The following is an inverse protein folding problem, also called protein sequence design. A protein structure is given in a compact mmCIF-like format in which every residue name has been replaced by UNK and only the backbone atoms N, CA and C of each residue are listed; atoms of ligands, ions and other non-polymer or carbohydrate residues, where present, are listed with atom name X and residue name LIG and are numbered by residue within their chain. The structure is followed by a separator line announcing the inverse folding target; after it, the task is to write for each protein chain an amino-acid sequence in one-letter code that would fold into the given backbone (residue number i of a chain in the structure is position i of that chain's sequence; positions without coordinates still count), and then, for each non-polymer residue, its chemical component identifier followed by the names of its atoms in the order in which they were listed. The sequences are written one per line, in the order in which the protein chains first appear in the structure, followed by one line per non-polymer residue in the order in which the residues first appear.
data_IF_706083820138
#
_entry.id   IF_706083820138
#
_cell.length_a   1.000
_cell.length_b   1.000
_cell.length_c   1.000
_cell.angle_alpha   90.00
_cell.angle_beta   90.00
_cell.angle_gamma   90.00
#
_symmetry.space_group_name_H-M   'P 1'
#
loop_
_entity.id
_entity.type
_entity.pdbx_description
1 polymer ?
#
# COMPACT_ATOMS: atom_id res chain seq x y z
N UNK A 1 9.50 -43.16 0.21
CA UNK A 1 10.21 -41.78 1.15
C UNK A 1 9.89 -40.50 -0.09
N UNK A 2 10.52 -40.62 -1.41
CA UNK A 2 10.92 -39.21 -2.22
C UNK A 2 9.40 -39.34 -2.85
N UNK A 3 8.35 -39.74 -3.47
CA UNK A 3 7.02 -39.66 -3.65
C UNK A 3 6.20 -39.11 -2.72
N UNK A 4 6.70 -39.48 -1.42
CA UNK A 4 5.70 -39.00 -0.34
C UNK A 4 5.81 -37.67 -0.11
N UNK A 5 6.80 -37.53 -0.08
CA UNK A 5 7.62 -35.84 -0.30
C UNK A 5 7.44 -35.22 -0.96
N UNK A 6 7.60 -35.67 -2.18
CA UNK A 6 6.86 -34.76 -3.02
C UNK A 6 5.23 -34.46 -3.18
N UNK A 7 4.90 -35.37 -2.88
CA UNK A 7 3.33 -35.52 -2.79
C UNK A 7 3.21 -34.31 -1.46
N UNK A 8 3.45 -34.21 -0.50
CA UNK A 8 3.35 -33.57 0.54
C UNK A 8 3.59 -32.25 0.08
N UNK A 9 4.75 -32.23 -0.32
CA UNK A 9 5.31 -30.86 -0.67
C UNK A 9 4.31 -29.88 -1.76
N UNK A 10 3.90 -31.06 -3.05
CA UNK A 10 2.65 -30.41 -3.42
C UNK A 10 1.30 -30.13 -3.09
N UNK A 11 1.34 -30.39 -2.21
CA UNK A 11 -0.26 -30.24 -1.50
C UNK A 11 -0.01 -28.68 -0.86
N UNK A 12 1.30 -28.83 0.18
CA UNK A 12 1.44 -27.79 0.86
C UNK A 12 1.89 -26.55 0.10
N UNK A 13 2.32 -26.78 -1.17
CA UNK A 13 2.15 -24.95 -2.09
C UNK A 13 1.46 -25.05 -2.58
N UNK A 14 0.31 -25.85 -2.72
CA UNK A 14 -0.93 -25.42 -3.34
C UNK A 14 -2.14 -24.70 -2.14
N UNK A 15 -1.95 -24.82 -1.34
CA UNK A 15 -2.13 -24.24 -0.12
C UNK A 15 -1.60 -23.48 0.85
N UNK A 16 -0.45 -22.55 0.06
CA UNK A 16 0.56 -21.84 0.62
C UNK A 16 0.17 -20.17 0.81
N UNK A 17 0.04 -20.51 2.57
CA UNK A 17 -0.81 -18.74 2.66
C UNK A 17 0.37 -18.17 3.81
N UNK A 18 0.70 -16.97 3.35
CA UNK A 18 1.48 -16.59 4.53
C UNK A 18 0.57 -15.17 5.67
N UNK A 19 0.72 -14.96 6.91
CA UNK A 19 0.11 -14.55 7.82
C UNK A 19 0.84 -13.22 7.71
N UNK A 20 0.40 -12.17 7.56
CA UNK A 20 0.77 -10.61 7.65
C UNK A 20 0.41 -10.04 8.81
N UNK A 21 -0.63 -10.14 9.45
CA UNK A 21 -1.21 -9.28 10.52
C UNK A 21 -2.26 -10.81 11.47
N UNK A 22 -2.83 -9.93 12.04
CA UNK A 22 -3.83 -10.65 13.09
C UNK A 22 -5.51 -11.11 12.49
N UNK A 23 -5.28 -10.03 10.91
CA UNK A 23 -6.62 -10.00 10.28
C UNK A 23 -6.35 -9.82 9.02
N UNK A 24 -4.70 -9.83 8.36
CA UNK A 24 -4.13 -10.17 7.25
C UNK A 24 -3.76 -10.81 6.66
N UNK A 25 -4.01 -12.12 5.44
CA UNK A 25 -2.92 -12.99 5.03
C UNK A 25 -3.28 -12.93 3.71
N UNK A 26 -1.95 -13.20 3.03
CA UNK A 26 -1.56 -13.63 1.30
C UNK A 26 -1.83 -14.77 1.13
N UNK A 27 -2.92 -15.31 -0.14
CA UNK A 27 -2.73 -16.83 -0.40
C UNK A 27 -2.13 -16.53 -1.76
N UNK A 28 -0.84 -17.50 -1.21
CA UNK A 28 0.18 -17.83 -2.24
C UNK A 28 0.25 -18.93 -2.68
N UNK A 29 -1.30 -20.08 -2.65
CA UNK A 29 -1.52 -20.65 -3.45
C UNK A 29 -0.90 -21.42 -4.83
N UNK A 30 -0.16 -22.63 -5.15
CA UNK A 30 0.44 -22.51 -6.19
C UNK A 30 -0.33 -23.22 -7.58
N UNK A 31 0.05 -21.94 -8.75
CA UNK A 31 -0.54 -22.85 -9.67
C UNK A 31 0.35 -23.76 -10.62
N UNK A 32 0.33 -24.71 -10.95
CA UNK A 32 1.01 -25.47 -12.34
C UNK A 32 2.17 -25.10 -12.66
N UNK A 33 3.24 -25.06 -12.27
CA UNK A 33 4.79 -24.43 -12.80
C UNK A 33 4.79 -24.89 -14.27
N UNK A 34 5.07 -23.94 -14.91
CA UNK A 34 6.18 -24.18 -16.48
C UNK A 34 7.39 -24.45 -16.46
N UNK A 35 7.49 -25.47 -16.99
CA UNK A 35 9.06 -25.45 -17.22
C UNK A 35 9.45 -25.26 -18.63
N UNK A 36 10.34 -24.81 -18.84
CA UNK A 36 11.32 -24.63 -20.16
C UNK A 36 12.63 -24.79 -20.25
N UNK A 37 13.38 -25.07 -21.79
CA UNK A 37 14.86 -25.23 -21.70
C UNK A 37 15.27 -24.28 -20.49
N UNK A 38 15.56 -23.60 -20.36
CA UNK A 38 15.79 -22.53 -19.21
C UNK A 38 15.81 -21.34 -18.32
N UNK A 39 14.25 -21.78 -17.87
CA UNK A 39 13.11 -21.57 -16.66
C UNK A 39 12.29 -22.61 -15.94
N UNK A 40 12.44 -21.75 -14.53
CA UNK A 40 10.93 -22.81 -13.85
C UNK A 40 10.06 -21.59 -13.29
N UNK A 41 8.82 -21.39 -13.84
CA UNK A 41 7.82 -20.22 -13.59
C UNK A 41 6.64 -21.07 -12.65
N UNK A 42 6.53 -20.29 -11.76
CA UNK A 42 5.65 -20.86 -10.75
C UNK A 42 4.71 -19.51 -10.42
N UNK A 43 3.45 -19.93 -11.36
CA UNK A 43 2.12 -18.95 -10.89
C UNK A 43 1.80 -18.83 -9.51
N UNK A 44 2.16 -18.08 -8.83
CA UNK A 44 1.15 -17.97 -7.45
C UNK A 44 -0.18 -16.91 -7.92
N UNK A 45 -1.05 -17.61 -6.21
CA UNK A 45 -2.22 -16.37 -6.42
C UNK A 45 -1.73 -14.78 -6.25
N UNK A 46 -1.43 -14.73 -5.21
CA UNK A 46 -0.91 -13.55 -4.62
C UNK A 46 -2.36 -12.30 -4.14
N UNK A 47 -3.15 -12.86 -3.46
CA UNK A 47 -4.49 -12.43 -3.13
C UNK A 47 -4.30 -11.99 -1.79
N UNK A 48 -4.62 -10.93 -1.10
CA UNK A 48 -4.50 -10.51 0.12
C UNK A 48 -5.85 -10.78 0.60
N UNK A 49 -6.18 -11.27 1.89
CA UNK A 49 -7.62 -11.66 2.48
C UNK A 49 -7.42 -11.13 4.05
N UNK A 50 -8.72 -10.34 4.38
CA UNK A 50 -8.94 -10.70 5.74
C UNK A 50 -8.99 -11.84 6.49
N UNK A 51 -8.22 -12.62 7.31
CA UNK A 51 -8.51 -13.95 7.82
C UNK A 51 -9.61 -13.95 8.77
N UNK A 52 -10.62 -13.17 8.97
CA UNK A 52 -12.24 -13.65 9.46
C UNK A 52 -13.03 -13.46 8.40
N UNK A 53 -13.11 -13.09 7.32
CA UNK A 53 -13.45 -13.17 5.85
C UNK A 53 -13.19 -12.76 5.07
N UNK A 54 -13.05 -14.13 4.02
CA UNK A 54 -12.63 -13.77 3.04
C UNK A 54 -13.29 -13.56 2.05
N UNK A 55 -12.99 -12.37 1.11
CA UNK A 55 -14.08 -12.00 0.03
C UNK A 55 -12.55 -11.87 -1.09
N UNK A 56 -13.66 -12.18 -2.34
CA UNK A 56 -12.68 -12.56 -3.64
C UNK A 56 -12.50 -11.06 -4.32
N UNK A 57 -11.52 -10.75 -4.49
CA UNK A 57 -11.38 -9.30 -5.75
C UNK A 57 -12.50 -9.49 -6.51
N UNK A 58 -13.33 -8.18 -6.89
CA UNK A 58 -14.45 -8.41 -8.20
C UNK A 58 -13.88 -8.42 -9.21
N UNK A 59 -12.42 -8.60 -9.85
CA UNK A 59 -11.86 -8.55 -10.97
C UNK A 59 -10.84 -10.09 -10.69
N UNK A 60 -10.52 -10.22 -12.19
CA UNK A 60 -9.82 -11.56 -12.20
C UNK A 60 -8.16 -10.51 -12.46
N UNK A 61 -7.11 -11.31 -11.94
CA UNK A 61 -5.70 -10.75 -12.45
C UNK A 61 -5.64 -10.40 -13.97
N UNK A 62 -4.71 -9.57 -14.56
CA UNK A 62 -4.87 -9.10 -15.93
C UNK A 62 -3.41 -10.52 -15.64
N UNK A 63 -3.88 -11.64 -17.43
CA UNK A 63 -2.49 -12.07 -17.23
C UNK A 63 -0.72 -11.62 -18.07
N UNK A 64 0.05 -11.53 -17.42
CA UNK A 64 0.93 -11.42 -18.26
C UNK A 64 1.86 -12.03 -18.34
N UNK A 65 3.05 -12.15 -18.76
CA UNK A 65 4.06 -13.30 -19.38
C UNK A 65 5.30 -12.50 -18.76
N UNK A 66 6.52 -13.47 -18.03
CA UNK A 66 7.67 -12.54 -17.95
C UNK A 66 8.28 -12.56 -19.54
N UNK A 67 9.21 -12.11 -19.86
CA UNK A 67 9.70 -12.02 -20.70
C UNK A 67 11.65 -12.76 -19.86
N UNK A 68 11.60 -14.06 -21.35
CA UNK A 68 12.84 -14.33 -20.67
C UNK A 68 14.09 -13.63 -19.97
N UNK A 69 14.73 -14.17 -19.35
CA UNK A 69 15.17 -13.17 -18.77
C UNK A 69 16.58 -14.42 -18.43
N UNK A 70 17.50 -13.43 -18.25
CA UNK A 70 18.78 -14.51 -18.12
C UNK A 70 19.95 -13.78 -17.36
N UNK A 71 19.80 -12.49 -16.56
CA UNK A 71 20.60 -11.84 -15.88
C UNK A 71 20.91 -12.01 -14.44
N UNK A 72 20.03 -12.61 -13.82
CA UNK A 72 19.86 -12.72 -12.26
C UNK A 72 19.59 -14.21 -12.33
N UNK A 73 19.58 -14.78 -10.99
CA UNK A 73 19.05 -16.58 -10.70
C UNK A 73 17.75 -16.30 -10.23
N UNK A 74 17.33 -14.95 -9.53
CA UNK A 74 15.67 -15.28 -9.36
C UNK A 74 15.15 -14.20 -9.62
N UNK A 75 14.12 -14.45 -9.89
CA UNK A 75 12.73 -13.18 -10.55
C UNK A 75 11.74 -13.15 -9.95
N UNK A 76 10.90 -12.48 -9.56
CA UNK A 76 9.67 -11.83 -8.57
C UNK A 76 8.84 -11.20 -9.08
N UNK A 77 7.55 -11.33 -9.82
CA UNK A 77 6.57 -9.98 -10.48
C UNK A 77 6.11 -10.05 -9.66
N UNK A 78 5.46 -8.87 -9.08
CA UNK A 78 4.15 -8.47 -8.53
C UNK A 78 3.57 -7.76 -9.43
N UNK A 79 2.19 -8.11 -9.53
CA UNK A 79 1.09 -7.46 -10.22
C UNK A 79 0.58 -6.24 -9.43
N UNK A 80 -0.03 -5.40 -10.28
CA UNK A 80 -0.81 -4.17 -9.77
C UNK A 80 -2.05 -4.80 -8.84
N UNK A 81 -2.43 -5.84 -9.30
CA UNK A 81 -3.70 -6.56 -8.81
C UNK A 81 -3.28 -7.30 -7.46
N UNK A 82 -2.20 -7.71 -7.33
CA UNK A 82 -1.66 -8.04 -5.82
C UNK A 82 -1.74 -7.00 -4.80
N UNK A 83 -1.50 -5.69 -5.23
CA UNK A 83 -1.40 -4.55 -4.38
C UNK A 83 -2.47 -3.56 -4.11
N UNK A 84 -3.16 -3.62 -5.40
CA UNK A 84 -5.11 -3.83 -5.37
C UNK A 84 -5.71 -4.46 -4.47
N UNK A 85 -5.13 -5.99 -4.59
CA UNK A 85 -6.18 -6.32 -3.53
C UNK A 85 -6.00 -6.42 -1.98
N UNK A 86 -4.82 -6.00 -1.56
CA UNK A 86 -4.04 -5.37 -0.29
C UNK A 86 -4.94 -4.13 0.34
N UNK A 87 -4.93 -3.01 -1.05
CA UNK A 87 -5.89 -1.43 -0.61
C UNK A 87 -7.52 -2.00 -0.72
N UNK A 88 -7.91 -2.98 -1.44
CA UNK A 88 -9.29 -3.25 -0.83
C UNK A 88 -9.61 -4.18 0.42
N UNK A 89 -8.69 -4.66 0.86
CA UNK A 89 -8.41 -4.89 2.04
C UNK A 89 -8.78 -3.61 3.12
N UNK A 90 -7.57 -2.92 3.13
CA UNK A 90 -7.57 -1.89 3.86
C UNK A 90 -8.52 -1.06 3.77
N UNK A 91 -9.02 -0.58 2.51
CA UNK A 91 -10.44 0.08 2.39
C UNK A 91 -11.52 -0.82 3.15
N UNK A 92 -11.81 -2.35 3.43
CA UNK A 92 -12.95 -2.58 3.67
C UNK A 92 -12.64 -2.73 5.48
N UNK A 93 -11.91 -2.67 6.17
CA UNK A 93 -11.17 -2.51 7.40
C UNK A 93 -11.14 -1.91 7.91
N UNK A 94 -11.29 -0.25 7.29
CA UNK A 94 -11.47 0.78 7.63
C UNK A 94 -10.29 1.37 8.55
N UNK A 95 -9.04 0.76 7.70
CA UNK A 95 -7.76 1.59 8.05
C UNK A 95 -7.48 2.62 7.73
N UNK A 96 -8.51 3.41 6.74
CA UNK A 96 -8.08 4.87 6.19
C UNK A 96 -9.25 5.38 7.56
N UNK A 97 -9.78 4.67 8.12
CA UNK A 97 -10.35 6.40 9.02
C UNK A 97 -9.83 6.48 10.39
N UNK A 98 -8.87 7.65 10.21
CA UNK A 98 -7.67 8.11 10.25
C UNK A 98 -8.43 9.73 11.33
N UNK A 99 -8.45 9.59 12.63
CA UNK A 99 -8.76 10.77 13.05
C UNK A 99 -7.15 11.65 13.54
N UNK A 100 -7.01 12.40 12.70
CA UNK A 100 -6.19 13.54 13.13
C UNK A 100 -6.54 14.48 14.29
N UNK A 101 -5.27 14.43 15.05
CA UNK A 101 -5.53 15.65 15.94
C UNK A 101 -4.54 16.90 16.30
N UNK A 102 -4.52 17.83 16.34
CA UNK A 102 -3.64 19.18 16.35
C UNK A 102 -2.34 18.26 16.78
N UNK A 103 -1.90 17.81 17.94
CA UNK A 103 -0.20 17.29 18.01
C UNK A 103 0.16 16.09 17.08
N UNK A 104 -0.35 15.64 16.32
CA UNK A 104 -0.02 14.92 15.39
C UNK A 104 0.33 15.73 13.93
N UNK A 105 0.24 17.21 14.06
CA UNK A 105 0.58 18.14 12.99
C UNK A 105 1.89 18.79 13.76
N UNK A 106 3.02 18.62 12.71
CA UNK A 106 4.51 19.11 13.48
C UNK A 106 4.45 20.42 13.86
N UNK A 107 4.97 20.02 15.43
CA UNK A 107 5.39 21.63 16.18
C UNK A 107 5.83 22.85 14.62
N UNK A 108 7.33 22.61 13.88
CA UNK A 108 7.29 23.59 13.07
C UNK A 108 6.12 24.14 11.94
N UNK A 109 5.47 23.17 11.62
CA UNK A 109 4.14 23.73 11.04
C UNK A 109 3.88 25.09 11.02
N UNK A 110 3.40 26.08 10.43
CA UNK A 110 2.25 27.08 10.57
C UNK A 110 0.93 26.80 10.82
N UNK A 111 0.76 25.72 10.29
CA UNK A 111 -0.79 25.53 10.18
C UNK A 111 -1.00 24.34 11.25
N UNK A 112 -2.13 25.16 12.50
CA UNK A 112 -2.66 24.10 13.09
C UNK A 112 -4.59 24.13 13.27
N UNK A 113 -4.68 22.95 13.79
CA UNK A 113 -6.38 22.34 13.63
C UNK A 113 -7.24 23.24 14.54
N UNK A 114 -7.73 24.37 13.78
CA UNK A 114 -7.97 25.56 14.70
C UNK A 114 -9.06 26.03 13.74
N UNK A 115 -10.36 26.61 13.86
CA UNK A 115 -10.99 27.73 13.00
C UNK A 115 -10.70 28.78 12.30
N UNK A 116 -9.67 29.15 13.49
CA UNK A 116 -8.34 30.81 12.79
C UNK A 116 -8.11 30.09 11.92
N UNK A 117 -7.25 29.23 11.91
CA UNK A 117 -6.34 28.79 10.86
C UNK A 117 -6.85 28.35 9.83
N UNK A 118 -8.39 27.53 9.65
CA UNK A 118 -8.75 27.05 8.69
C UNK A 118 -9.67 28.21 7.82
N UNK A 119 -9.88 29.54 8.90
CA UNK A 119 -10.96 30.58 8.41
C UNK A 119 -10.03 31.55 7.46
N UNK A 120 -8.70 31.29 7.10
CA UNK A 120 -8.06 31.51 6.18
C UNK A 120 -8.44 31.36 4.69
N UNK A 121 -8.83 30.39 5.18
CA UNK A 121 -9.42 29.16 3.81
C UNK A 121 -10.66 29.42 3.45
N UNK A 122 -11.72 29.40 5.00
CA UNK A 122 -13.08 29.12 4.56
C UNK A 122 -13.51 30.29 5.78
N UNK A 123 -14.17 31.12 5.13
CA UNK A 123 -14.11 32.35 6.26
C UNK A 123 -14.68 32.18 7.32
N UNK A 124 -15.81 32.17 6.66
CA UNK A 124 -17.75 31.97 7.37
C UNK A 124 -17.16 30.50 8.38
N UNK A 125 -16.25 29.65 8.39
CA UNK A 125 -15.86 29.08 9.65
C UNK A 125 -15.27 29.49 10.57
N UNK A 126 -14.23 30.97 10.77
CA UNK A 126 -14.39 31.51 11.85
C UNK A 126 -14.80 33.14 12.58
N UNK A 127 -16.12 33.14 11.39
CA UNK A 127 -16.97 33.80 11.73
C UNK A 127 -18.20 33.35 12.76
N UNK A 128 -18.01 32.03 12.20
CA UNK A 128 -19.56 31.47 13.15
C UNK A 128 -19.05 30.56 14.31
N UNK A 129 -17.71 30.18 14.18
CA UNK A 129 -17.14 29.06 15.43
C UNK A 129 -15.83 29.96 15.41
N UNK A 130 -15.68 30.74 16.16
CA UNK A 130 -14.78 31.69 17.02
C UNK A 130 -13.70 30.62 17.49
N UNK A 131 -12.25 30.44 17.27
CA UNK A 131 -11.04 30.31 18.03
C UNK A 131 -11.73 28.49 18.85
N UNK A 132 -12.23 27.86 18.28
CA UNK A 132 -12.27 26.43 18.33
C UNK A 132 -11.28 25.14 17.62
N UNK A 133 -10.55 24.64 18.17
CA UNK A 133 -9.56 23.46 18.30
C UNK A 133 -10.64 22.40 17.32
N UNK A 134 -9.79 21.87 16.21
CA UNK A 134 -10.22 20.82 15.04
C UNK A 134 -9.82 19.71 15.50
N UNK A 135 -10.43 18.48 15.11
CA UNK A 135 -10.02 17.27 14.83
C UNK A 135 -10.68 16.67 13.47
N UNK A 136 -10.07 16.31 12.23
CA UNK A 136 -9.82 15.76 11.46
C UNK A 136 -10.33 14.60 11.14
N UNK A 137 -11.42 13.45 10.31
CA UNK A 137 -11.42 12.52 10.20
C UNK A 137 -11.77 12.37 8.73
N UNK A 138 -10.43 11.30 8.17
CA UNK A 138 -10.32 10.79 7.15
C UNK A 138 -10.37 9.56 6.85
N UNK A 139 -10.91 9.43 5.93
CA UNK A 139 -12.08 8.34 5.53
C UNK A 139 -11.33 7.91 3.64
N UNK A 140 -11.00 6.75 3.31
CA UNK A 140 -11.53 6.67 2.17
C UNK A 140 -13.05 6.47 1.54
N UNK A 141 -13.28 6.84 0.26
CA UNK A 141 -14.38 6.68 -0.19
C UNK A 141 -15.11 5.38 -1.21
N UNK A 142 -13.45 4.81 -2.05
CA UNK A 142 -13.15 3.81 -2.17
C UNK A 142 -11.79 3.55 -2.20
N UNK A 143 -11.42 2.22 -2.41
CA UNK A 143 -10.24 1.63 -2.54
C UNK A 143 -9.35 2.62 -2.88
N UNK A 144 -8.21 2.71 -2.61
CA UNK A 144 -7.04 3.07 -3.28
C UNK A 144 -6.42 2.63 -4.51
N UNK A 145 -6.18 3.14 -5.49
CA UNK A 145 -6.08 2.24 -6.52
C UNK A 145 -4.58 2.37 -7.67
N UNK A 146 -3.64 2.02 -7.38
CA UNK A 146 -2.45 1.65 -7.92
C UNK A 146 -2.12 1.29 -9.27
N UNK A 147 -1.08 1.79 -10.06
CA UNK A 147 -0.89 1.91 -11.62
C UNK A 147 -0.10 1.21 -11.67
N UNK A 148 0.17 0.45 -12.20
CA UNK A 148 2.07 0.17 -12.77
C UNK A 148 2.14 0.65 -14.37
N UNK A 149 2.36 1.50 -14.99
CA UNK A 149 2.94 1.75 -16.23
C UNK A 149 4.45 1.47 -16.76
N UNK A 150 5.21 1.90 -17.57
CA UNK A 150 6.45 1.57 -18.01
C UNK A 150 7.50 2.63 -17.40
N UNK A 151 7.80 2.06 -16.11
CA UNK A 151 9.19 3.27 -15.47
C UNK A 151 8.00 3.98 -14.43
N UNK A 152 6.59 3.91 -14.07
CA UNK A 152 5.67 4.53 -13.69
C UNK A 152 4.90 4.21 -12.61
N UNK A 153 5.00 4.57 -11.89
CA UNK A 153 3.76 4.37 -10.78
C UNK A 153 2.97 5.27 -10.00
N UNK A 154 1.57 4.99 -10.52
CA UNK A 154 0.51 5.94 -9.97
C UNK A 154 -0.35 5.40 -8.75
N UNK A 155 -0.49 6.38 -7.44
CA UNK A 155 -1.36 5.63 -6.45
C UNK A 155 -2.37 6.95 -6.43
N UNK A 156 -3.86 6.55 -6.71
CA UNK A 156 -5.15 7.29 -6.72
C UNK A 156 -5.68 6.77 -5.54
N UNK A 157 -6.03 7.93 -4.75
CA UNK A 157 -6.99 8.49 -3.74
C UNK A 157 -8.15 9.25 -3.63
N UNK A 158 -9.36 8.21 -3.16
CA UNK A 158 -10.33 9.54 -3.16
C UNK A 158 -10.78 9.40 -1.68
N UNK A 159 -11.04 10.24 -1.08
CA UNK A 159 -11.06 10.22 0.44
C UNK A 159 -12.39 11.72 0.86
N UNK A 160 -12.71 11.73 1.91
CA UNK A 160 -13.64 12.40 3.02
C UNK A 160 -12.41 13.42 3.98
N UNK A 161 -12.57 14.42 4.07
CA UNK A 161 -11.67 14.88 5.35
C UNK A 161 -13.10 15.91 5.92
N UNK A 162 -13.58 14.98 6.86
CA UNK A 162 -14.52 15.80 8.21
C UNK A 162 -13.64 16.69 9.18
N UNK A 163 -13.87 18.05 9.42
CA UNK A 163 -13.70 18.66 10.50
C UNK A 163 -14.47 18.62 11.56
N UNK A 164 -14.46 18.07 12.59
CA UNK A 164 -15.31 18.33 13.82
C UNK A 164 -14.43 19.16 14.97
N UNK A 165 -15.50 19.67 16.12
CA UNK A 165 -14.65 20.30 17.04
C UNK A 165 -14.10 19.18 18.05
N UNK A 166 -12.89 19.10 18.83
CA UNK A 166 -12.29 18.24 19.39
C UNK A 166 -13.05 17.98 20.86
N UNK A 167 -13.74 18.91 21.19
CA UNK A 167 -14.28 18.57 22.74
C UNK A 167 -16.02 18.12 22.52
N UNK A 168 -16.68 17.73 20.78
CA UNK A 168 -17.59 18.04 20.41
C UNK A 168 -17.55 17.04 18.96
N UNK A 169 -17.19 15.99 19.08
CA UNK A 169 -16.91 14.76 18.10
C UNK A 169 -18.28 15.09 16.54
N UNK A 170 -19.53 15.24 17.34
CA UNK A 170 -20.58 15.45 16.58
C UNK A 170 -21.26 16.79 16.26
N UNK A 171 -20.43 17.65 16.76
CA UNK A 171 -20.49 19.09 15.92
C UNK A 171 -19.80 19.17 14.77
N UNK A 172 -19.88 18.64 13.38
CA UNK A 172 -19.69 18.80 12.40
C UNK A 172 -19.36 20.39 11.76
N UNK A 173 -18.24 20.48 11.39
CA UNK A 173 -17.97 22.06 10.60
C UNK A 173 -17.62 22.26 9.05
N UNK A 174 -17.24 21.32 8.26
CA UNK A 174 -17.14 20.73 7.09
C UNK A 174 -16.21 19.96 6.40
N UNK A 175 -17.07 19.38 5.75
CA UNK A 175 -16.45 18.14 4.88
C UNK A 175 -15.76 18.62 3.68
N UNK A 176 -14.88 17.84 3.47
CA UNK A 176 -13.80 18.04 2.35
C UNK A 176 -14.22 16.48 1.32
N UNK A 177 -14.18 17.09 -0.23
CA UNK A 177 -14.13 15.93 -0.77
C UNK A 177 -12.37 15.95 -1.62
N UNK A 178 -11.54 15.27 -1.56
CA UNK A 178 -10.47 14.66 -2.00
C UNK A 178 -10.08 14.38 -2.63
N UNK A 179 -9.93 13.95 -4.18
CA UNK A 179 -9.27 13.38 -5.11
C UNK A 179 -7.07 13.86 -5.06
N UNK A 180 -6.72 12.83 -4.54
CA UNK A 180 -5.28 12.71 -4.20
C UNK A 180 -4.58 11.77 -5.58
N UNK A 181 -3.51 12.63 -6.35
CA UNK A 181 -2.70 11.40 -7.05
C UNK A 181 -1.25 11.75 -6.33
N UNK A 182 -0.50 10.25 -6.32
CA UNK A 182 0.92 10.69 -5.72
C UNK A 182 1.55 9.61 -7.11
N UNK A 183 2.52 9.83 -7.09
CA UNK A 183 3.90 9.02 -7.67
C UNK A 183 4.71 8.14 -6.71
N UNK A 184 4.61 6.65 -7.33
CA UNK A 184 5.53 6.12 -6.45
C UNK A 184 6.51 5.37 -7.05
N UNK A 185 7.67 5.38 -6.01
CA UNK A 185 9.00 4.84 -6.42
C UNK A 185 8.96 3.59 -5.42
N UNK A 186 9.28 2.53 -6.18
CA UNK A 186 9.65 1.07 -5.74
C UNK A 186 11.03 0.70 -5.51
N UNK A 187 11.17 0.50 -4.38
CA UNK A 187 12.93 -0.19 -4.20
C UNK A 187 12.63 -1.50 -3.66
N UNK A 188 13.87 -2.18 -3.20
CA UNK A 188 14.07 -3.54 -2.09
C UNK A 188 14.96 -2.42 -1.14
N UNK A 189 14.59 -2.84 0.19
CA UNK A 189 15.12 -2.45 1.36
C UNK A 189 15.28 -3.73 2.59
N UNK A 190 16.68 -3.79 2.66
CA UNK A 190 16.52 -4.57 3.59
C UNK A 190 15.99 -5.83 2.99
N UNK A 191 15.73 -6.61 1.28
CA UNK A 191 15.35 -7.52 1.28
C UNK A 191 13.84 -7.29 1.39
N UNK A 192 13.34 -6.19 1.37
CA UNK A 192 12.30 -6.11 1.62
C UNK A 192 11.45 -5.09 0.36
N UNK A 193 10.31 -5.26 -0.45
CA UNK A 193 9.77 -4.47 -1.15
C UNK A 193 9.30 -2.81 -0.81
N UNK A 194 10.15 -1.68 -0.88
CA UNK A 194 9.61 -0.89 0.07
C UNK A 194 8.83 0.65 -1.26
N UNK A 195 8.25 1.14 -0.63
CA UNK A 195 7.33 2.65 -1.29
C UNK A 195 7.77 3.51 -0.52
N UNK A 196 8.29 4.08 -1.93
CA UNK A 196 8.63 5.98 -1.23
C UNK A 196 7.26 6.90 -2.04
N UNK A 197 6.35 7.67 -1.44
CA UNK A 197 5.43 8.48 -2.49
C UNK A 197 5.30 9.90 -2.23
N UNK A 198 5.17 10.17 -3.29
CA UNK A 198 5.33 12.01 -3.67
C UNK A 198 4.15 12.30 -4.00
N UNK A 199 3.50 13.31 -3.36
CA UNK A 199 2.35 13.69 -3.36
C UNK A 199 2.63 15.09 -5.06
N UNK A 200 1.89 14.35 -6.45
CA UNK A 200 1.77 15.26 -7.43
C UNK A 200 0.80 15.84 -7.43
N UNK A 201 -0.68 15.32 -7.11
CA UNK A 201 -1.52 16.36 -7.20
C UNK A 201 -2.72 16.19 -5.99
N UNK A 202 -3.35 17.24 -5.51
CA UNK A 202 -4.55 17.20 -5.18
C UNK A 202 -5.29 18.14 -5.49
N UNK A 203 -7.07 17.44 -5.16
CA UNK A 203 -8.18 18.67 -5.76
C UNK A 203 -8.86 18.28 -4.69
N UNK A 204 -9.54 19.57 -3.70
CA UNK A 204 -10.65 19.55 -2.90
C UNK A 204 -11.96 19.92 -3.35
N UNK A 205 -13.14 19.72 -3.32
CA UNK A 205 -14.46 19.95 -3.01
C UNK A 205 -15.56 20.11 -1.98
N UNK A 206 -16.14 21.08 -1.61
CA UNK A 206 -17.03 21.26 -0.93
C UNK A 206 -18.33 21.53 -1.17
N UNK A 207 -19.22 21.47 -0.94
CA UNK A 207 -20.38 21.19 -1.33
C UNK A 207 -20.57 21.23 -3.05
N UNK A 208 -19.77 20.10 -3.44
CA UNK A 208 -19.96 19.63 -5.27
C UNK A 208 -19.23 21.30 -5.82
N UNK A 209 -18.26 22.03 -4.86
CA UNK A 209 -17.44 23.41 -5.39
C UNK A 209 -16.25 22.78 -5.61
N UNK A 210 -15.59 23.30 -6.23
CA UNK A 210 -14.27 23.31 -6.31
C UNK A 210 -13.46 24.07 -5.01
N UNK A 211 -12.45 23.46 -4.40
CA UNK A 211 -12.12 24.40 -3.54
C UNK A 211 -10.35 24.54 -3.82
N UNK A 212 -10.19 25.81 -3.22
CA UNK A 212 -8.94 26.65 -4.41
C UNK A 212 -7.58 26.05 -4.04
N UNK A 213 -6.48 25.88 -4.79
CA UNK A 213 -5.45 25.28 -4.56
C UNK A 213 -4.38 25.74 -3.44
N UNK A 214 -4.56 27.12 -3.76
CA UNK A 214 -3.75 28.06 -2.48
C UNK A 214 -4.13 27.44 -1.18
N UNK A 215 -5.29 27.03 -1.19
CA UNK A 215 -5.81 26.07 0.42
C UNK A 215 -5.54 25.49 0.65
N UNK A 216 -4.61 24.06 -0.04
CA UNK A 216 -4.55 22.92 -0.01
C UNK A 216 -2.96 22.24 0.80
N UNK A 217 -2.59 23.38 0.70
CA UNK A 217 -0.91 23.13 1.62
C UNK A 217 -1.47 22.52 2.86
N UNK A 218 -1.83 22.44 3.56
CA UNK A 218 -2.17 21.57 4.81
C UNK A 218 -2.27 20.41 4.67
N UNK A 219 -3.05 20.35 3.68
CA UNK A 219 -3.19 18.80 3.24
C UNK A 219 -2.28 18.17 2.53
N UNK A 220 -1.08 18.81 2.09
CA UNK A 220 -0.02 18.27 1.41
C UNK A 220 0.68 17.98 2.82
N UNK A 221 0.79 18.34 4.36
CA UNK A 221 1.36 18.22 5.32
C UNK A 221 1.09 17.10 5.95
N UNK A 222 -0.62 16.90 6.20
CA UNK A 222 -1.19 15.84 5.99
C UNK A 222 -0.79 14.71 5.86
N UNK A 223 -0.87 14.60 4.14
CA UNK A 223 -0.73 13.42 3.33
C UNK A 223 0.43 13.12 3.57
N UNK A 224 1.91 13.94 3.67
CA UNK A 224 3.06 13.56 3.77
C UNK A 224 3.21 12.94 4.93
N UNK A 225 2.98 13.61 6.34
CA UNK A 225 3.55 12.82 7.60
C UNK A 225 2.89 12.35 8.17
N UNK A 226 0.85 12.15 7.59
CA UNK A 226 0.20 10.98 8.35
C UNK A 226 -0.01 9.46 7.55
N UNK A 227 -0.66 10.03 6.35
CA UNK A 227 -1.72 9.63 5.67
C UNK A 227 -0.25 8.42 4.95
N UNK A 228 0.66 9.16 3.68
CA UNK A 228 1.46 8.25 3.36
C UNK A 228 2.49 7.56 4.47
N UNK A 229 2.46 7.68 5.60
CA UNK A 229 3.05 6.94 6.51
C UNK A 229 2.53 5.66 6.38
N UNK A 230 1.42 5.76 6.99
CA UNK A 230 0.48 4.68 7.42
C UNK A 230 0.26 3.88 6.10
N UNK A 231 0.24 4.47 4.83
CA UNK A 231 0.46 3.33 3.39
C UNK A 231 1.51 2.40 3.35
N UNK A 232 2.29 3.03 3.40
CA UNK A 232 4.19 2.56 3.47
C UNK A 232 4.00 1.31 4.39
N UNK A 233 3.65 1.84 6.03
CA UNK A 233 3.56 0.60 6.69
C UNK A 233 2.77 -0.47 6.67
N UNK A 234 1.66 -0.50 5.66
CA UNK A 234 0.65 -1.64 5.50
C UNK A 234 1.56 -2.22 4.47
N UNK A 235 2.10 -1.55 2.78
CA UNK A 235 2.46 -2.09 1.90
C UNK A 235 3.97 -2.77 2.14
N UNK A 236 4.35 -2.42 3.08
CA UNK A 236 5.64 -3.21 3.55
C UNK A 236 5.48 -4.03 4.27
N UNK A 237 4.20 -4.40 5.39
CA UNK A 237 4.15 -5.63 6.08
C UNK A 237 3.57 -6.44 5.43
N UNK A 238 2.78 -5.84 3.66
CA UNK A 238 2.14 -6.59 3.02
C UNK A 238 2.68 -7.81 1.79
N UNK A 239 3.49 -7.18 1.55
CA UNK A 239 4.52 -7.50 0.11
C UNK A 239 5.98 -8.14 0.23
N UNK A 240 5.85 -8.77 2.33
CA UNK A 240 6.84 -9.56 2.30
C UNK A 240 6.80 -10.67 1.48
N UNK A 241 6.84 -11.04 0.31
CA UNK A 241 6.80 -12.85 -0.07
C UNK A 241 7.11 -13.60 0.95
N UNK A 242 6.33 -14.77 1.54
CA UNK A 242 6.71 -15.55 2.57
C UNK A 242 8.32 -16.46 1.84
N UNK A 243 9.14 -16.25 2.29
CA UNK A 243 10.31 -16.76 2.27
C UNK A 243 11.37 -16.42 1.06
N UNK A 244 10.90 -15.43 0.68
CA UNK A 244 11.47 -15.02 -1.00
C UNK A 244 12.59 -13.69 -0.27
N UNK A 245 11.90 -12.74 0.57
CA UNK A 245 12.37 -11.38 0.73
C UNK A 245 12.92 -11.25 1.98
N UNK A 246 12.76 -12.42 3.32
CA UNK A 246 12.56 -12.46 4.63
C UNK A 246 11.75 -13.55 5.24
N UNK A 247 12.86 -14.49 6.01
CA UNK A 247 12.38 -14.84 7.46
C UNK A 247 11.14 -16.42 7.03
N UNK A 248 11.14 -16.89 5.95
CA UNK A 248 10.29 -18.35 5.45
C UNK A 248 10.98 -19.39 4.73
N UNK A 249 12.68 -18.88 4.12
CA UNK A 249 13.03 -19.83 3.91
C UNK A 249 14.65 -19.72 3.89
N UNK A 250 14.99 -20.20 4.95
CA UNK A 250 16.08 -20.46 6.09
C UNK A 250 17.51 -19.43 5.44
N UNK A 251 18.54 -19.90 5.36
CA UNK A 251 19.80 -19.44 4.96
C UNK A 251 19.57 -18.76 3.86
N UNK A 252 19.11 -18.11 3.33
CA UNK A 252 18.74 -17.40 1.69
C UNK A 252 18.68 -16.27 1.96
N UNK A 253 19.63 -15.06 1.15
CA UNK A 253 20.07 -13.91 1.26
C UNK A 253 19.97 -13.61 -0.14
N UNK A 254 19.11 -12.40 -0.38
CA UNK A 254 18.87 -11.45 -1.77
C UNK A 254 20.35 -10.46 -2.11
N UNK A 255 20.34 -10.40 -3.24
CA UNK A 255 21.88 -9.98 -3.45
C UNK A 255 21.79 -9.10 -5.01
N UNK A 256 22.04 -7.80 -4.41
CA UNK A 256 22.24 -6.39 -5.75
C UNK A 256 20.47 -6.95 -6.45
N UNK A 257 19.76 -7.04 -5.83
CA UNK A 257 18.12 -6.60 -6.15
C UNK A 257 17.92 -5.62 -7.39
N UNK A 258 17.72 -5.75 -8.76
CA UNK A 258 16.92 -5.06 -9.48
C UNK A 258 15.48 -4.52 -9.61
N UNK A 259 14.98 -3.22 -9.63
CA UNK A 259 13.62 -2.91 -9.54
C UNK A 259 13.60 -3.10 -10.89
N UNK A 260 12.34 -3.28 -11.97
CA UNK A 260 11.67 -2.59 -12.75
C UNK A 260 10.34 -2.95 -12.79
N UNK A 261 9.69 -1.20 -13.27
CA UNK A 261 8.46 -1.32 -13.49
C UNK A 261 7.98 -1.46 -14.65
N UNK A 262 6.87 -2.13 -15.18
CA UNK A 262 6.31 -2.25 -16.20
C UNK A 262 4.78 -2.43 -16.21
N UNK A 263 4.18 -2.29 -17.36
CA UNK A 263 2.89 -2.72 -17.35
C UNK A 263 1.62 -3.86 -16.78
N UNK A 264 1.46 -3.44 -15.60
CA UNK A 264 0.67 -4.10 -14.51
C UNK A 264 1.45 -5.09 -13.67
N UNK A 265 3.19 -4.82 -13.75
CA UNK A 265 3.39 -5.63 -12.68
C UNK A 265 4.67 -4.79 -12.18
N UNK A 266 5.14 -4.78 -11.26
CA UNK A 266 6.62 -4.64 -10.93
C UNK A 266 7.66 -6.29 -10.67
N UNK A 267 8.75 -6.24 -12.03
CA UNK A 267 10.07 -6.83 -11.77
C UNK A 267 11.15 -6.55 -10.86
N UNK A 268 11.34 -7.68 -10.19
CA UNK A 268 12.70 -7.46 -9.27
C UNK A 268 13.08 -8.90 -9.44
N UNK A 269 14.63 -8.42 -9.89
CA UNK A 269 15.24 -9.86 -10.03
C UNK A 269 16.40 -9.94 -9.66
N UNK A 270 17.07 -10.77 -9.20
CA UNK A 270 18.19 -10.98 -7.71
C UNK A 270 19.07 -12.18 -8.21
N UNK A 271 20.34 -11.85 -7.17
CA UNK A 271 21.23 -12.99 -7.08
C UNK A 271 20.42 -13.45 -5.86
N UNK A 272 21.02 -15.06 -5.26
CA UNK A 272 20.74 -15.57 -4.58
C UNK A 272 22.32 -16.10 -3.56
N UNK A 273 22.41 -15.95 -2.47
CA UNK A 273 23.08 -16.31 -1.60
C UNK A 273 23.24 -17.66 -0.35
N UNK A 274 23.23 -18.39 0.01
CA UNK A 274 22.85 -19.35 1.05
C UNK A 274 24.00 -19.30 2.03
N UNK A 275 23.60 -19.12 3.29
CA UNK A 275 24.40 -19.24 4.51
C UNK A 275 25.12 -20.57 4.36
N UNK A 276 26.67 -20.23 4.84
CA UNK A 276 27.36 -21.87 4.68
C UNK A 276 26.85 -21.96 6.04
N UNK A 277 26.50 -23.85 6.19
CA UNK A 277 26.55 -24.22 7.56
C UNK A 277 28.05 -24.50 8.23
N UNK A 278 28.63 -23.49 8.96
CA UNK A 278 29.40 -23.62 10.15
C UNK A 278 29.08 -24.91 11.04
N UNK A 279 29.82 -25.94 10.30
CA UNK A 279 29.68 -26.85 11.31
C UNK A 279 30.77 -27.00 12.02
N UNK A 280 30.76 -26.79 13.22
CA UNK A 280 31.25 -26.84 14.57
C UNK A 280 31.47 -28.31 14.96
#
# INVERSE_FOLDING_TARGET
MLQTLLADLNTQLKTLKAKVSEYTEIDFSLRSPVVSDNSIEMGLKGVFYNTQQRVEPPSSPPAFSLASQNTNMFYIAVSAFTINSAFLLLHKTNVFNIRITDDMVPSVSPIRLSTTTFGAFIPQISETHPDLKLELKVETVKEPIIKLEQDHVILQLLSTVTAVQSDNTTNTLFVLNLESVASVQVSVEEGDLAFNLTLEKIKGSMNDKPFKVENINFLTVIMHNIVFPIIKAHLAKGLQPPGLLGSYIGKVHIVNPQVKVLNDYVLIGTDIEFEENTSS
#
